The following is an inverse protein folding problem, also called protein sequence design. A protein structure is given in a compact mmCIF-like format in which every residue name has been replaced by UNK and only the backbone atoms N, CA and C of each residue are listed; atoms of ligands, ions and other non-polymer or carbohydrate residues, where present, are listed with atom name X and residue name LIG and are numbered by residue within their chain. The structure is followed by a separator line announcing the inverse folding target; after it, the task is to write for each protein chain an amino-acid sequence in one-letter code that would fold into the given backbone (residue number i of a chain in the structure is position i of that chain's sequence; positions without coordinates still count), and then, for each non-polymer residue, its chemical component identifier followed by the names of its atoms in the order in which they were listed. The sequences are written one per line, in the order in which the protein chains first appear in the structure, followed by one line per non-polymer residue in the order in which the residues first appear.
data_IF_931397458770
#
_entry.id   IF_931397458770
#
_cell.length_a   1.000
_cell.length_b   1.000
_cell.length_c   1.000
_cell.angle_alpha   90.00
_cell.angle_beta   90.00
_cell.angle_gamma   90.00
#
_symmetry.space_group_name_H-M   'P 1'
#
loop_
_entity.id
_entity.type
_entity.pdbx_description
1 polymer ?
#
# COMPACT_ATOMS: atom_id res chain seq x y z
N UNK A 1 6.40 38.16 -50.87
CA UNK A 1 5.06 38.18 -50.05
C UNK A 1 4.35 36.77 -49.34
N UNK A 2 3.77 35.91 -50.36
CA UNK A 2 2.83 35.07 -50.17
C UNK A 2 3.05 33.72 -49.01
N UNK A 3 4.36 33.39 -49.72
CA UNK A 3 5.14 32.71 -48.96
C UNK A 3 5.55 32.84 -47.68
N UNK A 4 5.96 34.21 -47.31
CA UNK A 4 6.57 34.52 -45.66
C UNK A 4 5.42 34.17 -44.76
N UNK A 5 3.79 34.70 -45.09
CA UNK A 5 3.05 34.37 -44.49
C UNK A 5 2.31 32.87 -44.47
N UNK A 6 2.53 32.02 -45.75
CA UNK A 6 1.89 30.91 -45.24
C UNK A 6 3.39 30.05 -44.18
N UNK A 7 4.55 30.36 -44.14
CA UNK A 7 5.57 29.80 -43.18
C UNK A 7 5.19 30.49 -42.27
N UNK A 8 4.40 31.37 -41.87
CA UNK A 8 4.07 31.99 -40.70
C UNK A 8 2.90 31.14 -39.98
N UNK A 9 2.09 31.31 -40.57
CA UNK A 9 1.06 30.71 -40.49
C UNK A 9 1.02 29.08 -39.83
N UNK A 10 1.95 28.56 -40.73
CA UNK A 10 2.75 26.96 -40.42
C UNK A 10 2.84 26.89 -39.14
N UNK A 11 3.64 27.64 -38.74
CA UNK A 11 4.66 27.97 -37.50
C UNK A 11 3.67 28.15 -36.60
N UNK A 12 2.71 28.68 -36.35
CA UNK A 12 1.37 29.54 -35.75
C UNK A 12 0.45 28.34 -35.26
N UNK A 13 0.04 26.92 -36.94
CA UNK A 13 -0.73 26.04 -36.28
C UNK A 13 0.28 24.96 -35.62
N UNK A 14 1.50 25.20 -35.83
CA UNK A 14 2.13 23.94 -35.41
C UNK A 14 2.48 24.31 -33.62
N UNK A 15 2.42 25.55 -33.00
CA UNK A 15 2.51 26.49 -31.74
C UNK A 15 1.26 25.95 -30.92
N UNK A 16 -0.09 25.98 -31.49
CA UNK A 16 -1.36 25.68 -31.29
C UNK A 16 -1.58 24.03 -31.05
N UNK A 17 -0.61 23.39 -31.25
CA UNK A 17 -0.79 21.78 -31.29
C UNK A 17 -0.62 20.75 -29.77
N UNK A 18 -1.33 20.85 -28.96
CA UNK A 18 -1.22 20.10 -27.53
C UNK A 18 -0.55 20.27 -26.76
N UNK A 19 -1.46 21.01 -26.12
CA UNK A 19 -1.45 20.13 -24.20
C UNK A 19 -2.09 19.28 -24.00
N UNK A 20 -1.79 18.19 -24.03
CA UNK A 20 -2.47 16.99 -23.49
C UNK A 20 -2.53 17.34 -22.16
N UNK A 21 -3.71 17.38 -21.21
CA UNK A 21 -3.45 17.03 -19.55
C UNK A 21 -3.74 15.82 -19.08
N UNK A 22 -2.78 15.41 -18.29
CA UNK A 22 -2.62 13.91 -17.91
C UNK A 22 -4.26 14.03 -17.56
N UNK A 23 -4.88 12.93 -17.47
CA UNK A 23 -5.76 12.26 -16.35
C UNK A 23 -5.04 12.02 -15.06
N UNK A 24 -5.54 13.02 -14.57
CA UNK A 24 -5.29 13.00 -12.69
C UNK A 24 -6.48 12.26 -11.89
N UNK A 25 -7.68 12.15 -12.71
CA UNK A 25 -9.07 11.77 -11.36
C UNK A 25 -9.07 10.32 -12.10
N UNK A 26 -9.46 9.48 -10.56
CA UNK A 26 -10.27 8.61 -10.42
C UNK A 26 -11.44 7.82 -10.90
N UNK A 27 -11.66 6.82 -11.55
CA UNK A 27 -13.00 6.38 -11.93
C UNK A 27 -13.37 7.00 -12.68
N UNK A 28 -13.19 7.65 -14.00
CA UNK A 28 -13.60 8.36 -14.92
C UNK A 28 -14.24 7.63 -15.50
N UNK A 29 -14.43 6.12 -15.85
CA UNK A 29 -15.48 5.11 -16.58
C UNK A 29 -16.82 4.63 -15.86
N UNK A 30 -16.53 4.58 -14.54
CA UNK A 30 -17.71 4.81 -13.24
C UNK A 30 -19.04 6.10 -13.71
N UNK A 31 -20.20 5.27 -14.00
CA UNK A 31 -21.66 6.28 -13.94
C UNK A 31 -22.15 5.88 -12.23
N UNK A 32 -22.03 7.66 -12.17
CA UNK A 32 -22.48 7.79 -10.72
C UNK A 32 -24.12 6.96 -10.21
N UNK A 33 -24.21 6.52 -8.63
CA UNK A 33 -24.57 5.66 -8.58
C UNK A 33 -25.45 4.71 -9.02
N UNK A 34 -24.22 3.46 -10.14
CA UNK A 34 -24.24 2.74 -10.08
C UNK A 34 -23.64 1.55 -9.44
N UNK A 35 -23.77 0.48 -8.75
CA UNK A 35 -23.56 -0.54 -8.15
C UNK A 35 -21.94 -1.69 -9.32
N UNK A 36 -20.91 -1.46 -8.80
CA UNK A 36 -20.08 -2.51 -9.19
C UNK A 36 -19.90 -3.35 -8.56
N UNK A 37 -19.59 -4.59 -8.48
CA UNK A 37 -19.31 -5.73 -8.14
C UNK A 37 -17.37 -5.90 -8.35
N UNK A 38 -17.16 -5.85 -6.46
CA UNK A 38 -15.26 -5.94 -6.63
C UNK A 38 -15.25 -7.75 -6.49
N UNK A 39 -14.75 -7.75 -7.85
CA UNK A 39 -13.88 -9.65 -7.93
C UNK A 39 -13.15 -9.76 -6.95
N UNK A 40 -13.11 -11.00 -6.23
CA UNK A 40 -12.47 -12.08 -5.51
C UNK A 40 -12.12 -10.83 -4.03
N UNK A 41 -13.07 -10.88 -2.99
CA UNK A 41 -13.05 -10.13 -1.95
C UNK A 41 -11.87 -11.27 -1.09
N UNK A 42 -10.68 -10.77 -0.66
CA UNK A 42 -9.52 -11.67 -0.05
C UNK A 42 -9.51 -10.96 1.46
N UNK A 43 -9.92 -12.09 2.24
CA UNK A 43 -9.20 -11.64 3.76
C UNK A 43 -7.82 -12.01 3.93
N UNK A 44 -7.22 -11.16 4.78
CA UNK A 44 -5.77 -10.93 5.34
C UNK A 44 -5.68 -12.59 6.13
N UNK A 45 -5.13 -13.71 5.57
CA UNK A 45 -4.55 -14.94 6.01
C UNK A 45 -3.05 -15.03 6.39
N UNK A 46 -2.78 -15.30 7.93
CA UNK A 46 -1.49 -15.16 8.31
C UNK A 46 -0.76 -16.47 7.80
N UNK A 47 0.46 -16.06 7.76
CA UNK A 47 1.49 -17.13 6.88
C UNK A 47 2.65 -17.42 8.11
N UNK A 48 2.94 -18.07 7.76
CA UNK A 48 5.00 -18.26 8.44
C UNK A 48 5.91 -17.44 8.53
N UNK A 49 6.25 -17.12 9.71
CA UNK A 49 6.84 -15.57 9.99
C UNK A 49 6.02 -14.33 10.66
N UNK A 50 4.76 -14.18 10.19
CA UNK A 50 3.95 -13.42 10.80
C UNK A 50 3.88 -13.33 12.26
N UNK A 51 3.79 -12.70 12.85
CA UNK A 51 3.16 -12.24 14.30
C UNK A 51 2.27 -12.22 14.20
N UNK A 52 1.25 -12.43 15.80
CA UNK A 52 0.07 -11.77 16.03
C UNK A 52 -0.19 -12.00 17.53
N UNK A 53 -0.60 -11.24 18.17
CA UNK A 53 -1.41 -11.02 19.41
C UNK A 53 -2.23 -11.84 19.47
N UNK A 54 -2.65 -12.70 20.93
CA UNK A 54 -3.56 -13.19 20.95
C UNK A 54 -4.03 -12.67 22.76
N UNK A 55 -5.29 -12.18 23.15
CA UNK A 55 -6.01 -11.96 24.10
C UNK A 55 -6.49 -12.47 24.74
N UNK A 56 -6.72 -13.04 25.59
CA UNK A 56 -7.78 -14.26 26.57
C UNK A 56 -8.12 -13.61 27.67
N UNK A 57 -9.25 -12.91 27.62
CA UNK A 57 -10.26 -12.87 28.51
C UNK A 57 -11.66 -13.24 29.00
N UNK A 58 -11.23 -13.61 30.58
CA UNK A 58 -12.43 -14.60 31.12
C UNK A 58 -12.65 -13.17 32.34
N UNK A 59 -14.04 -13.86 32.83
CA UNK A 59 -14.52 -13.71 34.47
C UNK A 59 -13.76 -13.98 35.42
N UNK A 60 -12.81 -15.04 35.12
CA UNK A 60 -11.73 -15.31 36.43
C UNK A 60 -10.36 -14.70 36.12
N UNK A 61 -9.75 -13.51 36.91
CA UNK A 61 -8.80 -12.87 36.70
C UNK A 61 -7.20 -14.08 36.77
N UNK A 62 -7.39 -15.27 37.46
CA UNK A 62 -6.42 -16.10 37.64
C UNK A 62 -5.99 -16.61 36.28
N UNK A 63 -6.59 -17.07 36.03
CA UNK A 63 -6.65 -17.66 34.12
C UNK A 63 -6.38 -16.50 33.20
N UNK A 64 -6.67 -15.01 33.26
CA UNK A 64 -6.20 -14.52 32.26
C UNK A 64 -4.27 -14.24 32.67
N UNK A 65 -3.82 -14.50 33.72
CA UNK A 65 -2.74 -14.53 33.84
C UNK A 65 -1.79 -15.28 33.09
N UNK A 66 -2.81 -16.36 33.19
CA UNK A 66 -2.08 -18.52 32.61
C UNK A 66 -2.05 -17.79 31.43
N UNK A 67 -3.09 -17.16 30.15
CA UNK A 67 -2.94 -17.26 29.02
C UNK A 67 -2.44 -15.90 28.48
N UNK A 68 -2.28 -15.26 28.74
CA UNK A 68 -1.78 -13.36 28.51
C UNK A 68 -0.74 -13.22 29.32
N UNK A 69 0.76 -14.05 28.38
CA UNK A 69 1.80 -13.54 28.77
C UNK A 69 2.19 -12.19 28.92
N UNK A 70 3.18 -11.36 29.79
CA UNK A 70 3.39 -10.14 30.05
C UNK A 70 5.16 -9.92 28.87
N UNK A 71 4.54 -9.51 28.16
CA UNK A 71 6.35 -8.48 27.17
C UNK A 71 6.92 -7.81 28.27
N UNK A 72 7.87 -8.72 28.44
CA UNK A 72 8.95 -8.25 29.20
C UNK A 72 9.69 -7.53 28.18
N UNK A 73 9.96 -6.44 27.44
CA UNK A 73 10.03 -5.29 26.90
C UNK A 73 11.60 -4.85 27.74
N UNK A 74 13.05 -6.19 27.53
CA UNK A 74 13.88 -5.82 27.96
C UNK A 74 14.77 -4.85 26.80
N UNK A 75 14.37 -3.37 27.04
CA UNK A 75 14.91 -2.48 26.47
C UNK A 75 16.48 -2.29 27.49
N UNK A 76 17.40 -2.95 26.17
CA UNK A 76 19.01 -2.61 26.80
C UNK A 76 19.19 -1.65 26.09
N UNK A 77 19.80 -0.35 27.19
CA UNK A 77 20.44 0.68 26.89
C UNK A 77 19.75 2.39 26.51
N UNK A 78 18.26 2.95 27.20
CA UNK A 78 18.24 4.09 27.27
C UNK A 78 17.42 4.41 28.98
N UNK A 79 18.72 4.97 29.53
CA UNK A 79 18.24 5.78 30.64
C UNK A 79 17.07 6.70 30.19
N UNK A 80 16.01 6.53 31.38
CA UNK A 80 15.19 7.92 31.34
C UNK A 80 13.48 7.70 30.59
N UNK A 81 12.68 7.13 31.02
CA UNK A 81 11.34 7.37 30.61
C UNK A 81 10.61 5.97 30.94
N UNK A 82 9.66 6.85 32.26
CA UNK A 82 8.62 5.79 32.88
C UNK A 82 7.38 5.78 31.78
N UNK A 83 7.18 4.87 31.46
CA UNK A 83 6.02 4.54 30.55
C UNK A 83 6.15 2.68 30.06
N UNK A 84 5.27 2.45 31.05
CA UNK A 84 4.57 1.00 31.47
C UNK A 84 3.69 0.60 30.22
N UNK A 85 4.10 0.37 28.65
CA UNK A 85 3.48 -0.08 27.95
C UNK A 85 3.61 -1.64 28.31
N UNK A 86 2.47 -2.05 28.84
CA UNK A 86 2.23 -3.51 29.26
C UNK A 86 1.78 -3.92 27.71
N UNK A 87 2.56 -4.43 26.69
CA UNK A 87 2.65 -4.54 25.69
C UNK A 87 2.35 -6.14 25.91
N UNK A 88 1.24 -6.79 25.16
CA UNK A 88 0.51 -8.48 24.98
C UNK A 88 1.96 -9.02 24.41
N UNK A 89 2.39 -10.38 24.70
CA UNK A 89 3.39 -11.20 23.88
C UNK A 89 2.72 -11.36 22.87
N UNK A 90 3.47 -10.92 21.41
CA UNK A 90 3.55 -11.51 20.26
C UNK A 90 3.83 -13.04 19.95
N UNK A 91 3.03 -14.00 19.66
CA UNK A 91 3.16 -15.24 19.21
C UNK A 91 4.23 -15.23 17.52
N UNK A 92 5.17 -15.33 17.01
CA UNK A 92 5.39 -15.95 15.95
C UNK A 92 5.19 -17.17 15.27
N UNK A 93 4.94 -17.17 14.38
CA UNK A 93 4.24 -18.33 13.66
C UNK A 93 5.18 -19.12 12.91
N UNK A 94 5.20 -20.25 13.45
CA UNK A 94 6.77 -20.89 13.06
C UNK A 94 6.73 -21.40 11.39
N UNK A 95 7.56 -22.32 10.92
CA UNK A 95 8.10 -22.69 9.32
C UNK A 95 6.96 -23.67 9.37
N UNK A 96 6.73 -24.63 9.96
CA UNK A 96 5.44 -25.54 10.06
C UNK A 96 4.17 -24.69 10.33
N UNK A 97 3.56 -23.77 10.56
CA UNK A 97 2.40 -22.85 10.52
C UNK A 97 1.97 -22.97 11.36
N UNK A 98 2.41 -22.91 13.30
CA UNK A 98 2.01 -23.11 14.13
C UNK A 98 2.74 -22.21 15.39
N UNK A 99 2.09 -21.68 15.91
CA UNK A 99 2.68 -21.31 17.32
C UNK A 99 2.36 -22.17 18.36
N UNK A 100 2.98 -21.85 19.64
CA UNK A 100 3.00 -22.08 21.00
C UNK A 100 2.26 -21.20 21.90
N UNK A 101 0.68 -21.96 21.72
CA UNK A 101 -0.06 -21.42 23.06
C UNK A 101 0.09 -21.89 23.90
N UNK A 102 0.25 -20.89 25.37
CA UNK A 102 0.50 -21.20 26.90
C UNK A 102 -1.13 -22.18 26.85
N UNK A 103 -0.64 -23.70 27.83
CA UNK A 103 -1.71 -24.95 27.86
C UNK A 103 -2.21 -25.25 27.24
N UNK A 104 -2.17 -24.98 25.69
CA UNK A 104 -3.03 -25.50 24.77
C UNK A 104 -1.81 -26.48 23.68
N UNK A 105 -0.72 -25.99 23.83
CA UNK A 105 0.35 -26.01 23.42
C UNK A 105 0.55 -25.80 21.75
N UNK A 106 1.08 -26.87 20.88
CA UNK A 106 1.34 -26.59 19.37
C UNK A 106 0.05 -26.26 18.95
N UNK A 107 -0.58 -24.90 18.24
CA UNK A 107 -1.70 -25.14 17.31
C UNK A 107 -1.19 -24.42 16.15
N UNK A 108 -2.12 -25.12 15.35
CA UNK A 108 -1.60 -24.68 13.80
C UNK A 108 -2.61 -23.62 13.23
N UNK A 109 -2.02 -22.45 12.62
CA UNK A 109 -2.99 -21.13 12.71
C UNK A 109 -2.45 -20.73 11.23
N UNK A 110 -1.34 -21.56 10.58
CA UNK A 110 -1.29 -20.71 8.64
C UNK A 110 -2.63 -21.27 8.16
N UNK A 111 -2.57 -19.77 7.58
CA UNK A 111 -3.74 -20.07 6.71
C UNK A 111 -5.28 -19.59 7.33
N UNK A 112 -4.97 -19.05 8.15
CA UNK A 112 -6.57 -18.68 9.19
C UNK A 112 -6.71 -17.14 9.34
N UNK A 113 -7.66 -16.65 9.47
CA UNK A 113 -8.03 -15.39 9.04
C UNK A 113 -8.15 -15.03 10.84
N UNK A 114 -7.98 -13.64 11.69
CA UNK A 114 -8.10 -13.64 12.85
C UNK A 114 -9.46 -13.64 13.59
N UNK A 115 -10.33 -14.38 12.88
CA UNK A 115 -11.62 -14.63 13.42
C UNK A 115 -11.68 -16.23 13.94
N UNK A 116 -10.55 -16.78 12.57
CA UNK A 116 -10.72 -18.14 12.65
C UNK A 116 -9.72 -18.61 13.89
N UNK A 117 -8.78 -18.27 13.71
CA UNK A 117 -8.06 -18.31 14.66
C UNK A 117 -8.50 -17.96 16.64
N UNK A 118 -9.52 -16.83 16.58
CA UNK A 118 -10.14 -16.53 17.78
C UNK A 118 -11.36 -17.55 18.23
N UNK A 119 -11.60 -18.09 17.22
CA UNK A 119 -12.86 -18.86 17.07
C UNK A 119 -11.94 -20.23 17.65
N UNK A 120 -11.19 -20.62 17.29
CA UNK A 120 -10.40 -22.33 16.96
C UNK A 120 -9.80 -22.34 18.45
N UNK A 121 -9.15 -21.37 19.34
CA UNK A 121 -9.01 -20.74 20.65
C UNK A 121 -9.81 -20.61 21.51
N UNK A 122 -10.98 -20.41 21.34
CA UNK A 122 -12.34 -20.23 21.96
C UNK A 122 -12.78 -21.73 22.27
N UNK A 123 -12.55 -22.68 21.26
CA UNK A 123 -13.68 -23.76 21.09
C UNK A 123 -12.08 -24.56 21.67
N UNK A 124 -11.31 -24.48 21.80
CA UNK A 124 -9.98 -25.49 22.40
C UNK A 124 -9.99 -25.01 24.11
N UNK A 125 -10.51 -23.65 24.81
CA UNK A 125 -10.12 -23.93 26.17
C UNK A 125 -11.43 -24.13 26.20
N UNK A 126 -12.99 -24.16 25.57
CA UNK A 126 -14.34 -24.24 26.26
C UNK A 126 -13.79 -25.93 25.93
N UNK A 127 -13.43 -26.48 24.91
CA UNK A 127 -13.60 -28.01 24.99
C UNK A 127 -12.53 -29.31 26.11
N UNK A 128 -11.56 -28.47 26.21
CA UNK A 128 -10.89 -28.80 27.73
C UNK A 128 -11.02 -28.31 28.82
N UNK A 129 -12.37 -27.58 29.42
CA UNK A 129 -12.78 -27.37 30.31
C UNK A 129 -11.57 -26.12 30.73
N UNK A 130 -10.86 -25.36 30.21
CA UNK A 130 -10.11 -24.86 30.74
C UNK A 130 -10.31 -23.20 31.39
N UNK A 131 -11.34 -22.66 30.14
CA UNK A 131 -12.07 -21.46 30.47
C UNK A 131 -13.45 -21.87 30.12
N UNK A 132 -14.49 -21.13 31.24
CA UNK A 132 -15.88 -21.87 30.96
C UNK A 132 -16.64 -20.25 30.05
N UNK A 133 -16.08 -19.10 29.70
CA UNK A 133 -16.58 -18.68 29.26
C UNK A 133 -15.33 -17.41 28.46
N UNK A 134 -14.33 -17.82 27.58
CA UNK A 134 -13.67 -16.98 26.94
C UNK A 134 -13.55 -16.23 26.21
N UNK A 135 -13.65 -14.36 26.01
CA UNK A 135 -13.46 -14.07 24.94
C UNK A 135 -11.88 -13.94 24.46
N UNK A 136 -12.08 -13.90 23.22
CA UNK A 136 -10.21 -14.22 22.48
C UNK A 136 -10.70 -12.93 21.50
N UNK A 137 -9.44 -12.57 21.80
CA UNK A 137 -9.01 -11.30 20.88
C UNK A 137 -7.69 -11.47 19.91
N UNK A 138 -7.57 -11.52 18.56
CA UNK A 138 -6.27 -11.84 17.76
C UNK A 138 -6.11 -10.53 16.80
N UNK A 139 -5.33 -10.17 17.08
CA UNK A 139 -4.20 -9.00 16.46
C UNK A 139 -3.06 -9.22 15.52
N UNK A 140 -3.38 -8.38 14.72
CA UNK A 140 -1.93 -8.11 13.69
C UNK A 140 -0.58 -7.66 14.10
N UNK A 141 0.60 -7.85 14.30
CA UNK A 141 1.89 -7.43 14.81
C UNK A 141 2.91 -6.82 14.05
N UNK A 142 2.88 -7.44 12.92
CA UNK A 142 4.18 -7.13 11.99
C UNK A 142 3.39 -6.87 10.22
N UNK A 143 2.43 -7.67 10.52
CA UNK A 143 1.88 -7.31 8.90
C UNK A 143 1.61 -6.03 7.93
N UNK A 144 2.56 -5.64 6.97
CA UNK A 144 2.93 -4.69 6.87
C UNK A 144 2.63 -4.67 4.96
N UNK A 145 2.45 -3.47 4.46
CA UNK A 145 2.53 -3.04 2.99
C UNK A 145 3.49 -2.28 2.50
N UNK A 146 4.24 -2.11 1.65
CA UNK A 146 4.78 -1.06 0.97
C UNK A 146 4.32 -0.15 0.04
N UNK A 147 4.62 1.31 -0.06
CA UNK A 147 4.37 1.91 -1.19
C UNK A 147 5.13 2.63 -1.45
N UNK A 148 5.85 2.50 -2.74
CA UNK A 148 6.97 3.60 -3.16
C UNK A 148 6.79 4.10 -4.14
N UNK A 149 7.24 4.99 -4.92
CA UNK A 149 7.27 5.86 -5.92
C UNK A 149 6.48 7.22 -5.91
N UNK A 150 5.87 7.95 -6.81
CA UNK A 150 5.49 9.01 -6.46
C UNK A 150 4.20 9.25 -5.80
N UNK A 151 4.67 8.52 -4.62
CA UNK A 151 3.21 9.37 -3.85
C UNK A 151 3.55 10.33 -2.57
N UNK A 152 2.74 10.75 -1.93
CA UNK A 152 3.02 11.92 -0.67
C UNK A 152 4.00 11.56 0.08
N UNK A 153 3.92 10.60 0.52
CA UNK A 153 4.64 9.68 1.60
C UNK A 153 4.93 8.47 1.29
N UNK A 154 6.02 8.02 1.07
CA UNK A 154 6.44 6.80 0.30
C UNK A 154 6.60 5.79 1.67
N UNK A 155 6.78 4.70 1.80
CA UNK A 155 7.21 3.85 3.25
C UNK A 155 6.30 2.56 3.57
N UNK A 156 6.49 2.29 4.41
CA UNK A 156 6.14 0.60 5.03
C UNK A 156 4.99 1.09 6.10
N UNK A 157 3.48 0.55 5.50
CA UNK A 157 2.55 0.95 6.40
C UNK A 157 2.00 -0.17 7.04
N UNK A 158 1.70 0.07 8.39
CA UNK A 158 1.09 -1.45 9.32
C UNK A 158 -0.66 -1.77 8.72
N UNK A 159 -0.38 -3.37 8.44
CA UNK A 159 -2.28 -3.55 7.92
C UNK A 159 -2.53 -3.70 9.49
N UNK A 160 -3.71 -3.64 9.72
CA UNK A 160 -4.57 -2.83 11.61
C UNK A 160 -5.91 -4.04 10.89
N UNK A 161 -6.29 -3.81 9.65
CA UNK A 161 -7.75 -4.64 8.96
C UNK A 161 -7.49 -5.92 8.74
N UNK A 162 -8.58 -6.74 8.46
CA UNK A 162 -8.87 -7.73 7.78
C UNK A 162 -9.09 -7.85 6.64
N UNK A 163 -9.01 -6.51 5.49
CA UNK A 163 -9.50 -6.49 4.81
C UNK A 163 -8.57 -4.89 4.42
N UNK A 164 -7.33 -4.92 3.33
CA UNK A 164 -6.87 -3.62 2.96
C UNK A 164 -6.86 -3.72 1.50
N UNK A 165 -7.53 -2.61 0.90
CA UNK A 165 -7.67 -2.17 -0.11
C UNK A 165 -6.28 -1.27 -1.04
N UNK A 166 -5.72 -1.63 -2.13
CA UNK A 166 -5.13 -0.60 -2.99
C UNK A 166 -5.25 0.92 -2.68
N UNK A 167 -6.39 0.77 -2.89
CA UNK A 167 -7.04 2.54 -2.00
C UNK A 167 -6.71 2.82 -0.94
N UNK A 168 -6.38 1.78 -0.02
CA UNK A 168 -6.49 2.40 1.73
C UNK A 168 -4.76 2.60 2.07
N UNK A 169 -3.82 1.48 1.18
CA UNK A 169 -2.60 1.85 1.11
C UNK A 169 -1.78 2.91 0.68
N UNK A 170 -2.20 3.40 -0.72
CA UNK A 170 -2.28 4.80 -1.48
C UNK A 170 -2.84 5.99 -0.28
N UNK A 171 -3.90 5.83 -0.14
CA UNK A 171 -4.27 6.51 1.16
C UNK A 171 -3.41 6.86 2.28
N UNK A 172 -2.68 5.58 2.87
CA UNK A 172 -1.76 5.84 4.05
C UNK A 172 -0.31 6.59 3.57
N UNK A 173 -0.16 6.55 2.51
CA UNK A 173 0.54 7.36 1.80
C UNK A 173 0.52 8.75 1.28
N UNK A 174 -0.32 9.25 1.58
CA UNK A 174 -1.24 10.37 1.11
C UNK A 174 -1.41 10.68 -0.14
N UNK A 175 -1.96 9.94 -0.89
CA UNK A 175 -2.39 9.93 -2.45
C UNK A 175 -0.90 9.79 -3.16
N UNK A 176 -1.29 9.49 -4.83
CA UNK A 176 -0.19 10.17 -5.63
C UNK A 176 -0.18 11.26 -5.50
N UNK A 177 1.43 11.69 -6.34
CA UNK A 177 1.56 13.48 -6.35
C UNK A 177 0.92 13.47 -8.04
N UNK A 178 0.98 14.88 -8.14
CA UNK A 178 0.45 15.32 -9.70
C UNK A 178 1.54 14.63 -10.77
N UNK A 179 2.62 13.86 -9.87
CA UNK A 179 3.48 13.61 -11.42
C UNK A 179 3.25 12.13 -11.31
N UNK A 180 2.23 11.28 -10.20
CA UNK A 180 2.46 9.94 -10.49
C UNK A 180 1.56 9.38 -11.64
N UNK A 181 1.39 8.49 -12.03
CA UNK A 181 0.82 7.67 -13.28
C UNK A 181 -0.08 7.16 -12.46
N UNK A 182 -1.32 7.48 -11.95
CA UNK A 182 -2.88 7.14 -12.14
C UNK A 182 -2.92 5.47 -13.32
N UNK A 183 -2.78 5.87 -14.39
CA UNK A 183 -3.06 4.51 -15.57
C UNK A 183 -2.12 3.40 -15.04
N UNK A 184 -0.87 3.57 -14.49
CA UNK A 184 0.06 2.45 -14.47
C UNK A 184 0.27 2.42 -13.16
N UNK A 185 -0.27 1.63 -12.08
CA UNK A 185 0.53 1.96 -10.91
C UNK A 185 0.73 0.03 -10.90
N UNK A 186 1.62 -0.29 -10.33
CA UNK A 186 2.26 -1.72 -10.10
C UNK A 186 2.33 -2.12 -8.40
N UNK A 187 1.50 -3.52 -8.47
CA UNK A 187 1.77 -3.85 -7.47
C UNK A 187 2.35 -5.23 -7.60
N UNK A 188 3.43 -5.84 -6.72
CA UNK A 188 4.53 -7.13 -6.66
C UNK A 188 3.68 -7.51 -5.62
N UNK A 189 3.54 -8.83 -6.15
CA UNK A 189 2.97 -10.20 -4.65
C UNK A 189 3.90 -11.11 -4.51
N UNK A 190 4.47 -11.58 -3.82
CA UNK A 190 4.91 -12.92 -3.49
C UNK A 190 4.03 -14.21 -3.55
N UNK A 191 3.90 -14.50 -4.20
CA UNK A 191 3.12 -16.20 -3.87
C UNK A 191 3.69 -17.67 -4.18
N UNK A 192 4.06 -18.55 -3.32
CA UNK A 192 5.06 -19.89 -3.34
C UNK A 192 6.00 -19.57 -3.87
N UNK A 193 6.87 -18.59 -3.22
CA UNK A 193 8.58 -17.83 -3.64
C UNK A 193 8.14 -17.42 -5.06
N UNK A 194 7.57 -17.13 -5.56
CA UNK A 194 7.06 -16.65 -7.13
C UNK A 194 6.67 -14.97 -6.78
N UNK A 195 7.38 -14.32 -7.43
CA UNK A 195 6.93 -12.77 -7.81
C UNK A 195 6.18 -12.47 -8.97
N UNK A 196 4.77 -11.71 -8.51
CA UNK A 196 4.63 -11.33 -9.71
C UNK A 196 4.21 -10.24 -9.59
N UNK A 197 3.53 -9.46 -10.78
CA UNK A 197 3.86 -7.69 -10.99
C UNK A 197 2.38 -7.88 -11.62
N UNK A 198 1.60 -7.08 -10.88
CA UNK A 198 0.52 -7.05 -11.27
C UNK A 198 0.22 -5.12 -11.76
N UNK A 199 -0.23 -5.02 -13.09
CA UNK A 199 -0.45 -3.59 -13.34
C UNK A 199 -2.03 -3.18 -12.92
N UNK A 200 -2.30 -1.89 -12.69
CA UNK A 200 -3.67 -1.69 -12.39
C UNK A 200 -3.98 -0.03 -12.84
N UNK A 201 -4.79 0.36 -13.68
CA UNK A 201 -5.52 1.27 -14.00
C UNK A 201 -6.69 2.04 -12.73
N UNK A 202 -6.01 3.07 -12.04
CA UNK A 202 -6.29 4.17 -11.12
C UNK A 202 -7.75 4.63 -11.66
N UNK A 203 -7.68 5.31 -12.97
CA UNK A 203 -8.42 6.03 -13.70
C UNK A 203 -9.47 5.31 -14.47
N UNK A 204 -9.95 4.08 -14.02
CA UNK A 204 -10.75 3.05 -14.38
C UNK A 204 -11.13 2.41 -13.39
N UNK A 205 -12.31 2.46 -13.12
CA UNK A 205 -13.09 1.36 -11.98
C UNK A 205 -12.82 0.10 -12.33
N UNK A 206 -13.83 0.02 -13.36
CA UNK A 206 -14.25 -1.40 -13.81
C UNK A 206 -12.12 -2.11 -13.81
N UNK A 207 -10.91 -1.74 -14.26
CA UNK A 207 -9.71 -2.12 -14.06
C UNK A 207 -9.65 -2.35 -12.64
N UNK A 208 -9.84 -1.34 -11.69
CA UNK A 208 -9.54 -1.55 -10.45
C UNK A 208 -10.28 -2.89 -9.57
N UNK A 209 -11.62 -2.82 -9.65
CA UNK A 209 -12.48 -3.58 -8.89
C UNK A 209 -12.38 -4.92 -9.52
N UNK A 210 -11.93 -5.37 -10.88
CA UNK A 210 -11.57 -6.68 -11.36
C UNK A 210 -10.47 -6.87 -11.28
N UNK A 211 -8.89 -6.48 -10.81
CA UNK A 211 -7.77 -6.60 -10.77
C UNK A 211 -7.35 -7.60 -9.45
N UNK A 212 -7.09 -8.95 -9.28
CA UNK A 212 -6.91 -9.72 -8.29
C UNK A 212 -5.65 -8.76 -6.95
N UNK A 213 -5.39 -8.04 -7.83
CA UNK A 213 -4.84 -7.14 -6.20
C UNK A 213 -5.11 -6.30 -5.55
N UNK A 214 -6.57 -5.39 -6.18
CA UNK A 214 -7.71 -4.57 -5.09
C UNK A 214 -7.13 -4.90 -4.10
N UNK A 215 -7.93 -6.09 -3.16
CA UNK A 215 -7.35 -6.15 -2.30
C UNK A 215 -6.02 -6.81 -1.81
N UNK A 216 -4.80 -6.22 -0.75
CA UNK A 216 -3.82 -6.06 -0.74
C UNK A 216 -3.29 -7.33 0.39
N UNK A 217 -2.09 -8.21 0.20
CA UNK A 217 -1.77 -9.05 1.17
C UNK A 217 -0.60 -8.43 2.24
N UNK A 218 -0.06 -9.31 3.08
CA UNK A 218 1.10 -8.87 3.57
C UNK A 218 2.18 -8.95 2.69
N UNK A 219 3.24 -8.04 2.83
CA UNK A 219 4.54 -7.84 2.20
C UNK A 219 3.87 -7.33 0.56
N UNK A 220 3.19 -7.17 0.33
CA UNK A 220 2.89 -6.17 -1.12
C UNK A 220 3.79 -5.12 -0.84
N UNK A 221 3.87 -5.06 -2.06
CA UNK A 221 4.69 -3.42 -2.88
C UNK A 221 4.12 -3.13 -3.85
N UNK A 222 3.44 -1.61 -3.58
CA UNK A 222 2.64 -0.96 -4.16
C UNK A 222 3.93 -0.07 -5.03
N UNK A 223 3.89 0.18 -6.25
CA UNK A 223 4.77 1.02 -6.77
C UNK A 223 3.92 2.13 -7.77
N UNK A 224 3.91 3.23 -7.31
CA UNK A 224 3.40 4.44 -8.51
C UNK A 224 4.84 4.86 -9.33
N UNK A 225 4.89 4.76 -10.47
CA UNK A 225 5.89 5.16 -11.30
C UNK A 225 5.64 6.35 -11.65
N UNK A 226 7.12 7.23 -11.80
CA UNK A 226 6.72 8.82 -12.08
C UNK A 226 6.13 9.06 -13.98
N UNK A 227 5.91 9.92 -13.98
CA UNK A 227 5.19 10.39 -15.30
C UNK A 227 6.52 11.09 -16.39
N UNK A 228 6.76 11.46 -17.39
CA UNK A 228 7.29 11.71 -17.86
C UNK A 228 8.10 13.25 -17.60
N UNK A 229 7.39 13.89 -16.90
CA UNK A 229 7.42 15.17 -16.75
C UNK A 229 8.75 15.12 -15.45
N UNK A 230 8.35 14.41 -14.78
CA UNK A 230 9.33 14.22 -13.23
C UNK A 230 10.84 13.05 -13.59
N UNK A 231 10.24 12.43 -14.66
CA UNK A 231 11.81 11.28 -15.41
C UNK A 231 12.35 12.57 -15.66
N UNK A 232 11.97 13.57 -16.35
CA UNK A 232 12.74 14.66 -17.13
C UNK A 232 14.02 15.48 -16.35
N UNK A 233 13.02 15.20 -14.99
CA UNK A 233 13.74 16.52 -14.11
C UNK A 233 14.78 15.52 -13.39
N UNK A 234 15.17 14.78 -13.95
CA UNK A 234 16.27 13.35 -13.19
C UNK A 234 17.40 13.54 -14.15
N UNK A 235 17.19 14.33 -15.38
CA UNK A 235 18.11 14.82 -16.86
C UNK A 235 18.74 16.22 -15.85
N UNK A 236 20.17 16.47 -16.64
CA UNK A 236 20.83 17.65 -16.24
C UNK A 236 19.68 18.79 -17.09
N UNK A 237 19.36 17.97 -18.15
CA UNK A 237 19.20 19.44 -19.36
C UNK A 237 18.08 18.88 -19.55
N UNK A 238 16.54 18.00 -18.67
CA UNK A 238 15.39 17.61 -18.96
C UNK A 238 14.39 18.02 -19.80
N UNK A 239 14.21 19.57 -18.63
CA UNK A 239 13.13 20.78 -19.19
C UNK A 239 13.67 22.04 -19.94
N UNK A 240 15.10 21.89 -20.39
CA UNK A 240 15.74 23.31 -20.52
C UNK A 240 15.02 23.62 -22.24
N UNK A 241 15.10 22.65 -23.32
CA UNK A 241 14.59 22.66 -24.55
C UNK A 241 13.35 22.89 -24.73
N UNK A 242 12.15 22.53 -23.06
CA UNK A 242 11.35 22.46 -23.40
C UNK A 242 10.55 24.09 -22.73
N UNK A 243 11.76 25.08 -22.04
CA UNK A 243 11.19 25.88 -21.08
C UNK A 243 11.10 26.84 -22.41
N UNK A 244 9.90 28.14 -22.13
CA UNK A 244 9.70 29.41 -22.99
C UNK A 244 10.83 30.13 -23.25
N UNK A 245 11.21 30.12 -21.81
CA UNK A 245 12.91 30.70 -21.93
C UNK A 245 13.78 30.60 -22.95
N UNK A 246 14.23 28.95 -23.26
CA UNK A 246 15.10 29.11 -24.20
C UNK A 246 14.97 29.40 -25.15
N UNK A 247 13.15 28.81 -25.52
CA UNK A 247 13.06 29.34 -27.20
C UNK A 247 13.29 30.96 -27.25
N UNK A 248 12.50 31.73 -26.00
CA UNK A 248 12.42 33.12 -26.40
C UNK A 248 14.11 33.53 -26.54
N UNK A 249 14.96 33.10 -25.96
CA UNK A 249 16.80 33.24 -26.13
C UNK A 249 17.17 32.72 -27.40
N UNK A 250 16.63 31.84 -28.01
CA UNK A 250 16.68 30.99 -29.22
C UNK A 250 16.28 32.10 -30.40
N UNK A 251 15.42 32.13 -29.93
CA UNK A 251 14.91 33.59 -31.11
C UNK A 251 15.26 35.14 -30.96
N UNK A 252 15.32 35.72 -29.71
CA UNK A 252 16.38 37.06 -29.52
C UNK A 252 17.45 36.63 -30.36
N UNK A 253 18.63 35.38 -30.32
CA UNK A 253 19.79 35.24 -30.53
C UNK A 253 19.51 35.44 -32.46
N UNK A 254 18.94 34.61 -32.74
CA UNK A 254 18.23 34.50 -34.48
C UNK A 254 18.28 35.91 -35.00
N UNK A 255 16.95 37.06 -34.02
CA UNK A 255 16.77 38.01 -34.74
C UNK A 255 18.05 39.15 -34.33
N UNK A 256 19.05 38.64 -33.99
CA UNK A 256 20.29 39.76 -33.41
C UNK A 256 21.23 39.71 -35.04
N UNK A 257 20.85 38.29 -35.29
CA UNK A 257 22.14 37.57 -36.41
C UNK A 257 21.48 38.40 -37.60
N UNK A 258 19.56 38.05 -37.74
CA UNK A 258 19.41 38.62 -39.17
C UNK A 258 19.40 40.54 -39.36
N UNK A 259 19.80 41.09 -38.06
CA UNK A 259 19.26 42.58 -38.18
C UNK A 259 21.16 43.28 -38.11
N UNK A 260 21.94 42.28 -37.97
CA UNK A 260 23.44 42.41 -38.37
C UNK A 260 23.45 42.35 -39.91
#
# INVERSE_FOLDING_TARGET
MKIRYILFLLTVAFLLGSCATPKVAYFTDLKRGTAEQVLNPLEIRVRPEDKISILVNSKDPLLMNLFNLPIISRQIGTTSGTSNSQGISGYTINKDGDIDFPVLGHIHVAGMTREEIASYIKEELVSKNLVKDPVVTVEFMNLTVSVLGEVANPGRFNIDKDKLTLLDALSMAGDLTVYGKRENVLVQREENGKKTLYQVNLNSGYDLYASPVYYLQQNDIVYVEPNSMKARQATVNGNNVRSASFWMSLASLLTTITVL
#
